data_IF_085567527579
#
_entry.id   IF_085567527579
#
_cell.length_a   1.000
_cell.length_b   1.000
_cell.length_c   1.000
_cell.angle_alpha   90.00
_cell.angle_beta   90.00
_cell.angle_gamma   90.00
#
_symmetry.space_group_name_H-M   'P 1'
#
loop_
_entity.id
_entity.type
_entity.pdbx_description
1 polymer ?
#
# COMPACT_ATOMS: atom_id res chain seq x y z
N UNK A 1 -12.11 14.82 -15.64
CA UNK A 1 -11.53 13.43 -16.15
C UNK A 1 -10.94 13.11 -14.73
N UNK A 2 -11.92 12.65 -13.43
CA UNK A 2 -11.30 12.02 -12.51
C UNK A 2 -10.73 11.24 -12.60
N UNK A 3 -9.42 10.20 -12.63
CA UNK A 3 -8.85 8.94 -12.54
C UNK A 3 -9.44 8.56 -11.23
N UNK A 4 -9.65 7.89 -11.07
CA UNK A 4 -10.17 6.67 -10.15
C UNK A 4 -9.02 5.79 -9.73
N UNK A 5 -8.66 6.18 -8.61
CA UNK A 5 -7.49 5.46 -8.21
C UNK A 5 -8.11 4.49 -6.47
N UNK A 6 -8.07 3.34 -6.79
CA UNK A 6 -9.29 2.50 -6.09
C UNK A 6 -9.07 2.13 -4.65
N UNK A 7 -7.92 3.44 -4.04
CA UNK A 7 -7.53 3.15 -2.74
C UNK A 7 -8.85 4.11 -1.62
N UNK A 8 -9.63 2.90 -1.31
CA UNK A 8 -10.78 3.61 -0.62
C UNK A 8 -9.83 4.69 0.68
N UNK A 9 -10.50 5.70 0.16
CA UNK A 9 -9.65 6.47 1.29
C UNK A 9 -11.35 6.80 1.88
N UNK A 10 -11.48 6.13 3.30
CA UNK A 10 -12.67 6.74 3.83
C UNK A 10 -11.41 7.43 5.36
N UNK A 11 -11.64 8.67 4.84
CA UNK A 11 -10.59 9.29 6.05
C UNK A 11 -9.13 9.49 6.29
N UNK A 12 -8.38 9.01 5.20
CA UNK A 12 -7.10 9.27 5.06
C UNK A 12 -6.84 7.41 5.27
N UNK A 13 -7.44 7.04 5.33
CA UNK A 13 -7.14 5.53 5.60
C UNK A 13 -7.09 4.66 3.99
N UNK A 14 -5.91 4.54 4.07
CA UNK A 14 -5.57 3.42 2.65
C UNK A 14 -5.36 1.97 3.57
N UNK A 15 -6.81 1.67 2.67
CA UNK A 15 -7.03 -0.07 2.59
C UNK A 15 -5.95 -0.76 1.48
N UNK A 16 -5.24 -2.07 1.75
CA UNK A 16 -4.58 -2.79 0.87
C UNK A 16 -6.23 -3.65 0.37
N UNK A 17 -5.92 -4.71 -0.81
CA UNK A 17 -6.94 -5.60 -1.05
C UNK A 17 -7.49 -6.57 -0.23
N UNK A 18 -6.72 -7.01 1.02
CA UNK A 18 -7.54 -7.74 1.98
C UNK A 18 -8.37 -6.71 2.86
N UNK A 19 -8.90 -5.08 2.43
CA UNK A 19 -9.65 -4.63 3.13
C UNK A 19 -8.95 -4.34 4.27
N UNK A 20 -7.87 -4.47 4.85
CA UNK A 20 -6.78 -4.17 5.91
C UNK A 20 -5.81 -2.81 5.49
N UNK A 21 -5.79 -2.36 6.82
CA UNK A 21 -4.92 -0.42 6.82
C UNK A 21 -3.47 -1.14 5.60
N UNK A 22 -3.22 -0.53 5.19
CA UNK A 22 -2.06 -0.33 4.38
C UNK A 22 -0.48 0.35 5.28
N UNK A 23 0.38 -0.17 4.97
CA UNK A 23 1.17 0.04 5.74
C UNK A 23 2.49 1.64 4.48
N UNK A 24 2.45 2.87 5.23
CA UNK A 24 3.18 3.73 4.79
C UNK A 24 4.76 2.95 4.47
N UNK A 25 5.52 3.46 3.79
CA UNK A 25 6.55 2.69 3.61
C UNK A 25 7.49 4.13 3.11
N UNK A 26 9.11 4.19 3.38
CA UNK A 26 9.89 5.14 2.46
C UNK A 26 10.42 3.95 1.70
N UNK A 27 10.84 4.65 0.52
CA UNK A 27 12.03 4.00 -1.05
C UNK A 27 13.28 4.05 0.11
N UNK A 28 14.06 3.19 0.14
CA UNK A 28 15.74 3.33 0.61
C UNK A 28 16.23 2.93 -0.54
N UNK A 29 15.31 1.99 -1.93
CA UNK A 29 16.81 2.35 -3.26
C UNK A 29 16.88 3.43 -4.09
N UNK A 30 18.06 3.00 -4.68
CA UNK A 30 18.99 4.49 -5.26
C UNK A 30 18.10 4.83 -6.51
N UNK A 31 17.25 3.75 -7.19
CA UNK A 31 16.39 4.42 -8.26
C UNK A 31 15.09 5.21 -8.03
N UNK A 32 14.66 4.96 -6.93
CA UNK A 32 13.55 6.20 -6.16
C UNK A 32 13.82 6.50 -4.73
N UNK A 33 15.14 6.98 -4.50
CA UNK A 33 15.28 7.09 -2.89
C UNK A 33 13.84 7.87 -2.30
N UNK A 34 13.64 7.97 -1.42
CA UNK A 34 12.71 8.65 -0.43
C UNK A 34 11.17 8.78 -0.81
N UNK A 35 11.00 8.42 -1.87
CA UNK A 35 9.74 8.06 -2.28
C UNK A 35 8.52 7.37 -0.99
N UNK A 36 7.30 7.50 -0.64
CA UNK A 36 6.65 7.19 -0.56
C UNK A 36 5.75 6.04 -1.12
N UNK A 37 5.35 4.61 -0.32
CA UNK A 37 4.56 3.77 -1.18
C UNK A 37 3.48 2.88 -0.20
N UNK A 38 2.88 2.15 -0.55
CA UNK A 38 1.69 1.63 0.48
C UNK A 38 1.66 -0.11 0.26
N UNK A 39 2.21 -0.76 1.07
CA UNK A 39 1.98 -1.95 1.21
C UNK A 39 0.84 -3.28 1.95
N UNK A 40 0.58 -3.78 1.81
CA UNK A 40 -0.42 -4.83 2.59
C UNK A 40 0.90 -5.56 3.55
N UNK A 41 -0.09 -5.00 5.02
CA UNK A 41 1.17 -5.29 6.28
C UNK A 41 1.30 -6.91 6.72
N UNK A 42 0.63 -7.79 5.78
CA UNK A 42 0.95 -9.10 6.41
C UNK A 42 2.08 -9.69 5.36
N UNK A 43 3.09 -10.41 6.47
CA UNK A 43 4.83 -10.65 6.12
C UNK A 43 4.39 -11.79 4.31
N UNK A 44 5.16 -11.61 4.12
CA UNK A 44 5.75 -12.36 2.47
C UNK A 44 5.56 -14.08 2.34
N UNK A 45 5.58 -14.78 3.53
CA UNK A 45 4.97 -16.30 3.82
C UNK A 45 3.62 -16.24 4.66
N UNK A 46 2.92 -15.29 4.88
CA UNK A 46 1.48 -15.33 5.06
C UNK A 46 0.50 -15.80 4.07
N UNK A 47 -0.21 -16.50 3.79
CA UNK A 47 -0.53 -16.84 2.80
C UNK A 47 -2.26 -15.95 2.57
N UNK A 48 -2.68 -14.91 3.39
CA UNK A 48 -3.27 -13.69 3.41
C UNK A 48 -2.42 -12.58 2.56
N UNK A 49 -1.58 -12.77 2.00
CA UNK A 49 -0.86 -11.24 1.69
C UNK A 49 -1.70 -11.07 -0.09
N UNK A 50 -1.99 -9.93 0.05
CA UNK A 50 -2.56 -9.31 -1.37
C UNK A 50 -1.93 -8.71 -2.33
N UNK A 51 -0.44 -9.18 -2.46
CA UNK A 51 0.38 -8.46 -3.29
C UNK A 51 0.23 -6.42 -3.57
N UNK A 52 -0.61 -6.21 -2.25
CA UNK A 52 -0.87 -4.70 -2.29
C UNK A 52 0.22 -3.88 -2.67
N UNK A 53 0.98 -3.12 -3.20
CA UNK A 53 2.40 -2.51 -3.15
C UNK A 53 2.19 -0.27 -3.44
#
# INVERSE_FOLDING_TARGET
MDRGDSTMNRGGIILCYCRVRALRMISNITTNPGRSFYRCPFWNDDARKCKYF
#
